data_IF_735799335642
#
_entry.id   IF_735799335642
#
_cell.length_a   1.000
_cell.length_b   1.000
_cell.length_c   1.000
_cell.angle_alpha   90.00
_cell.angle_beta   90.00
_cell.angle_gamma   90.00
#
_symmetry.space_group_name_H-M   'P 1'
#
loop_
_entity.id
_entity.type
_entity.pdbx_description
1 polymer ?
#
# COMPACT_ATOMS: atom_id res chain seq x y z
N UNK A 1 -53.44 35.04 33.37
CA UNK A 1 -51.92 33.47 33.68
C UNK A 1 -51.54 33.27 32.28
N UNK A 2 -50.04 33.36 32.83
CA UNK A 2 -49.19 33.10 31.73
C UNK A 2 -48.07 31.95 32.10
N UNK A 3 -48.35 31.13 30.88
CA UNK A 3 -47.43 29.65 31.15
C UNK A 3 -46.03 29.96 30.63
N UNK A 4 -45.21 29.12 31.63
CA UNK A 4 -43.50 29.16 31.36
C UNK A 4 -43.43 27.91 30.27
N UNK A 5 -42.41 28.20 29.47
CA UNK A 5 -41.89 26.77 28.90
C UNK A 5 -41.01 26.25 29.55
N UNK A 6 -40.77 24.88 29.18
CA UNK A 6 -40.21 23.71 30.15
C UNK A 6 -38.85 23.72 29.54
N UNK A 7 -37.63 23.98 29.63
CA UNK A 7 -36.27 23.38 29.19
C UNK A 7 -36.15 21.76 29.42
N UNK A 8 -35.85 21.38 28.05
CA UNK A 8 -35.36 19.80 28.16
C UNK A 8 -33.99 19.70 28.12
N UNK A 9 -33.18 19.01 29.43
CA UNK A 9 -31.48 18.76 29.52
C UNK A 9 -31.00 18.63 28.18
N UNK A 10 -29.65 18.75 27.02
CA UNK A 10 -28.95 18.03 26.75
C UNK A 10 -28.08 17.23 27.27
N UNK A 11 -27.92 15.71 27.17
CA UNK A 11 -27.16 14.42 27.25
C UNK A 11 -26.24 14.98 26.55
N UNK A 12 -25.14 15.02 27.48
CA UNK A 12 -23.59 14.93 26.99
C UNK A 12 -22.59 13.79 27.77
N UNK A 13 -23.27 12.35 27.62
CA UNK A 13 -22.36 11.04 27.95
C UNK A 13 -21.03 11.35 27.22
N UNK A 14 -20.39 12.10 28.05
CA UNK A 14 -18.43 11.57 28.12
C UNK A 14 -18.33 10.17 28.81
N UNK A 15 -18.15 9.14 28.24
CA UNK A 15 -17.12 7.81 28.37
C UNK A 15 -16.06 7.80 29.01
N UNK A 16 -15.58 9.20 30.07
CA UNK A 16 -13.87 8.54 30.40
C UNK A 16 -13.52 6.92 30.97
N UNK A 17 -13.07 6.10 30.57
CA UNK A 17 -12.27 5.14 30.52
C UNK A 17 -11.16 5.36 31.35
N UNK A 18 -10.76 5.42 32.90
CA UNK A 18 -9.34 5.13 33.40
C UNK A 18 -8.29 4.45 32.90
N UNK A 19 -7.67 4.87 32.14
CA UNK A 19 -6.08 4.02 32.26
C UNK A 19 -4.99 4.40 33.42
N UNK A 20 -4.66 3.37 34.46
CA UNK A 20 -3.62 3.89 35.00
C UNK A 20 -2.53 4.19 35.00
N UNK A 21 -2.20 5.29 35.98
CA UNK A 21 -0.97 5.34 36.05
C UNK A 21 0.70 4.83 36.50
N UNK A 22 1.57 4.87 35.31
CA UNK A 22 3.04 4.40 35.16
C UNK A 22 3.58 5.50 35.66
N UNK A 23 4.32 5.97 36.74
CA UNK A 23 5.36 6.96 36.77
C UNK A 23 6.28 7.13 35.23
N UNK A 24 6.76 7.76 34.34
CA UNK A 24 7.90 7.69 33.60
C UNK A 24 7.50 9.12 32.57
N UNK A 25 8.26 10.08 32.63
CA UNK A 25 8.38 11.54 32.06
C UNK A 25 8.42 11.64 30.77
N UNK A 26 7.67 10.70 29.91
CA UNK A 26 7.63 11.33 28.94
C UNK A 26 6.28 12.14 27.96
N UNK A 27 6.91 13.15 27.08
CA UNK A 27 6.02 13.93 26.44
C UNK A 27 5.15 13.36 25.90
N UNK A 28 3.76 13.67 26.45
CA UNK A 28 2.92 13.25 25.47
C UNK A 28 2.26 13.88 24.19
N UNK A 29 2.85 13.47 23.49
CA UNK A 29 2.29 13.68 22.04
C UNK A 29 1.06 13.97 21.66
N UNK A 30 0.58 14.84 21.90
CA UNK A 30 -1.22 15.13 21.35
C UNK A 30 -1.01 14.54 19.99
N UNK A 31 -1.89 13.05 19.91
CA UNK A 31 -2.46 12.90 18.41
C UNK A 31 -3.19 13.86 18.63
N UNK A 32 -3.01 15.17 17.50
CA UNK A 32 -4.52 15.93 16.81
C UNK A 32 -5.41 15.29 16.30
N UNK A 33 -6.49 15.35 16.47
CA UNK A 33 -7.99 15.35 15.78
C UNK A 33 -7.46 14.42 14.39
N UNK A 34 -6.91 13.45 13.72
CA UNK A 34 -6.38 13.27 12.41
C UNK A 34 -8.01 12.76 12.28
N UNK A 35 -8.67 13.17 11.07
CA UNK A 35 -9.86 12.60 10.50
C UNK A 35 -9.16 11.88 10.11
N UNK A 36 -10.19 10.43 10.42
CA UNK A 36 -10.24 8.87 9.41
C UNK A 36 -10.25 9.53 7.67
N UNK A 37 -9.34 9.22 7.19
CA UNK A 37 -9.22 9.00 5.82
C UNK A 37 -9.68 7.83 4.85
N UNK A 38 -10.05 7.84 4.00
CA UNK A 38 -10.60 6.11 3.36
C UNK A 38 -10.40 6.18 1.97
N UNK A 39 -9.43 5.05 1.92
CA UNK A 39 -9.01 4.67 0.25
C UNK A 39 -10.78 4.31 -0.37
N UNK A 40 -11.17 4.92 -1.57
CA UNK A 40 -11.94 4.02 -2.30
C UNK A 40 -11.64 2.78 -3.50
N UNK A 41 -11.98 1.90 -2.92
CA UNK A 41 -11.57 0.51 -4.28
C UNK A 41 -12.44 0.58 -5.79
N UNK A 42 -11.58 1.07 -6.83
CA UNK A 42 -11.99 1.42 -8.42
C UNK A 42 -13.30 0.53 -8.87
N UNK A 43 -12.70 -0.78 -8.73
CA UNK A 43 -13.29 -1.59 -9.65
C UNK A 43 -12.74 -3.21 -8.99
N UNK A 44 -13.39 -3.88 -9.49
CA UNK A 44 -13.51 -5.96 -9.05
C UNK A 44 -14.60 -5.96 -7.86
N UNK A 45 -14.23 -7.20 -7.27
CA UNK A 45 -15.44 -7.65 -6.62
C UNK A 45 -15.66 -6.49 -5.18
N UNK A 46 -14.83 -5.67 -4.47
CA UNK A 46 -14.73 -4.83 -3.29
C UNK A 46 -15.45 -3.24 -4.09
N UNK A 47 -15.45 -3.61 -5.07
CA UNK A 47 -15.92 -1.90 -6.64
C UNK A 47 -16.76 -0.90 -5.19
N UNK A 48 -16.57 -0.02 -5.10
CA UNK A 48 -17.07 0.90 -4.19
C UNK A 48 -16.77 1.37 -2.46
N UNK A 49 -15.96 -0.28 -2.30
CA UNK A 49 -16.10 -0.39 -0.46
C UNK A 49 -15.15 1.07 -0.33
N UNK A 50 -15.14 1.55 0.65
CA UNK A 50 -14.08 2.79 1.11
C UNK A 50 -13.53 1.71 2.47
N UNK A 51 -12.29 2.22 2.11
CA UNK A 51 -11.38 1.22 3.31
C UNK A 51 -10.06 2.54 3.95
N UNK A 52 -10.66 3.07 5.39
CA UNK A 52 -10.15 3.44 6.40
C UNK A 52 -8.51 3.28 6.78
N UNK A 53 -7.72 4.03 6.15
CA UNK A 53 -6.62 4.48 7.00
C UNK A 53 -6.33 5.53 7.80
N UNK A 54 -5.34 5.56 8.50
CA UNK A 54 -4.43 6.25 9.55
C UNK A 54 -3.35 7.41 9.03
N UNK A 55 -4.15 8.89 9.14
CA UNK A 55 -3.27 9.69 8.66
C UNK A 55 -1.91 9.67 9.39
N UNK A 56 -0.86 9.28 8.86
CA UNK A 56 0.67 9.34 9.01
C UNK A 56 1.22 10.42 7.97
N UNK A 57 2.47 11.19 8.61
CA UNK A 57 2.90 12.52 8.02
C UNK A 57 3.67 11.43 6.72
N UNK A 58 3.52 12.15 5.78
CA UNK A 58 3.82 11.45 4.16
C UNK A 58 2.73 10.22 3.70
N UNK A 59 1.84 9.83 4.26
CA UNK A 59 0.93 8.45 3.95
C UNK A 59 0.17 9.42 2.56
N UNK A 60 0.00 9.10 1.77
CA UNK A 60 -0.66 10.14 0.56
C UNK A 60 -0.84 8.89 -0.58
N UNK A 61 -2.21 8.54 -0.47
CA UNK A 61 -2.38 7.70 -1.38
C UNK A 61 -2.40 7.62 -2.22
N UNK A 62 -2.15 7.12 -3.89
CA UNK A 62 -1.91 7.28 -5.07
C UNK A 62 -3.38 7.44 -5.55
N UNK A 63 -3.66 8.47 -6.16
CA UNK A 63 -4.60 9.29 -6.49
C UNK A 63 -5.71 8.21 -7.77
N UNK A 64 -6.79 8.60 -7.32
CA UNK A 64 -7.56 7.41 -7.92
C UNK A 64 -7.68 7.36 -9.62
N UNK A 65 -7.60 8.51 -10.10
CA UNK A 65 -7.40 8.63 -11.73
C UNK A 65 -5.69 8.17 -11.90
N UNK A 66 -5.18 7.82 -11.49
CA UNK A 66 -3.72 6.73 -11.23
C UNK A 66 -3.61 5.88 -11.59
N UNK A 67 -4.29 5.32 -10.47
CA UNK A 67 -4.94 3.88 -10.27
C UNK A 67 -5.61 3.44 -10.97
N UNK A 68 -6.77 3.90 -11.32
CA UNK A 68 -7.55 3.26 -12.73
C UNK A 68 -6.42 3.26 -13.95
N UNK A 69 -6.12 4.53 -14.41
CA UNK A 69 -5.34 4.00 -15.89
C UNK A 69 -4.04 3.25 -15.32
N UNK A 70 -3.63 3.08 -14.38
CA UNK A 70 -2.52 1.40 -14.23
C UNK A 70 -3.40 0.36 -14.16
N UNK A 71 -4.17 0.02 -13.61
CA UNK A 71 -4.89 -1.06 -13.52
C UNK A 71 -5.92 -1.12 -14.91
N UNK A 72 -6.26 -0.55 -15.91
CA UNK A 72 -6.68 -0.50 -17.12
C UNK A 72 -5.05 -0.98 -18.50
N UNK A 73 -4.27 -0.68 -17.68
CA UNK A 73 -2.76 -0.86 -18.79
C UNK A 73 -2.96 -2.39 -18.50
N UNK A 74 -2.90 -3.01 -16.82
CA UNK A 74 -2.59 -4.23 -16.14
C UNK A 74 -3.66 -5.34 -16.10
N UNK A 75 -4.82 -4.99 -16.62
CA UNK A 75 -6.20 -5.39 -16.38
C UNK A 75 -6.39 -7.12 -17.20
N UNK A 76 -5.47 -7.47 -18.17
CA UNK A 76 -5.02 -8.82 -17.58
C UNK A 76 -4.46 -9.67 -16.96
N UNK A 77 -2.91 -9.25 -16.78
CA UNK A 77 -2.22 -9.44 -16.18
C UNK A 77 -2.44 -9.72 -14.55
N UNK A 78 -3.36 -9.06 -14.06
CA UNK A 78 -3.63 -9.06 -12.71
C UNK A 78 -4.53 -10.37 -12.50
N UNK A 79 -5.78 -10.91 -12.83
CA UNK A 79 -6.23 -12.06 -12.66
C UNK A 79 -5.52 -13.50 -12.53
N UNK A 80 -5.67 -13.65 -11.25
CA UNK A 80 -4.29 -15.02 -11.00
C UNK A 80 -3.23 -14.74 -10.48
N UNK A 81 -2.60 -13.42 -10.47
CA UNK A 81 -0.97 -12.93 -10.54
C UNK A 81 -0.96 -12.99 -8.89
N UNK A 82 0.62 -13.46 -8.59
CA UNK A 82 1.27 -12.58 -7.11
C UNK A 82 1.91 -11.49 -7.34
N UNK A 83 1.20 -10.82 -6.83
CA UNK A 83 1.74 -9.32 -6.41
C UNK A 83 2.57 -9.07 -5.54
N UNK A 84 3.87 -8.02 -5.27
CA UNK A 84 4.18 -7.31 -4.44
C UNK A 84 4.32 -6.16 -4.37
N UNK A 85 3.77 -5.30 -3.33
CA UNK A 85 3.71 -4.16 -2.73
C UNK A 85 4.68 -3.63 -1.76
N UNK A 86 5.71 -2.92 -2.49
CA UNK A 86 6.81 -2.87 -1.54
C UNK A 86 6.77 -1.62 -0.64
N UNK A 87 6.03 -0.90 -0.79
CA UNK A 87 5.95 0.12 -0.50
C UNK A 87 4.35 0.58 -0.48
N UNK A 88 3.94 -0.39 0.59
CA UNK A 88 2.46 -0.71 1.03
C UNK A 88 1.76 0.80 0.92
N UNK A 89 2.09 1.43 1.93
CA UNK A 89 1.35 2.78 2.91
C UNK A 89 0.40 2.16 3.27
N UNK A 90 -0.98 2.71 2.26
CA UNK A 90 -2.23 2.12 2.90
C UNK A 90 -2.87 0.98 2.18
N UNK A 91 -2.09 0.36 1.27
CA UNK A 91 -2.24 -0.87 0.33
C UNK A 91 -3.16 -0.65 -0.92
N UNK A 92 -3.06 1.00 -1.10
CA UNK A 92 -4.35 1.35 -2.32
C UNK A 92 -3.73 0.55 -3.67
N UNK A 93 -3.04 0.02 -3.64
CA UNK A 93 -2.49 -0.78 -5.03
C UNK A 93 -2.36 -2.11 -5.02
N UNK A 94 -2.20 -2.86 -3.98
CA UNK A 94 -2.02 -4.19 -3.50
C UNK A 94 -3.81 -4.62 -3.37
N UNK A 95 -4.56 -3.66 -2.42
CA UNK A 95 -5.95 -4.33 -2.29
C UNK A 95 -7.42 -4.08 -3.10
N UNK A 96 -6.51 -2.67 -4.30
CA UNK A 96 -6.90 -2.90 -5.88
C UNK A 96 -6.68 -4.35 -6.57
N UNK A 97 -5.35 -4.50 -6.63
CA UNK A 97 -5.18 -5.84 -7.48
C UNK A 97 -5.97 -6.90 -6.79
N UNK A 98 -5.94 -7.38 -5.44
CA UNK A 98 -7.03 -8.31 -4.41
C UNK A 98 -8.63 -8.01 -5.47
N UNK A 99 -9.09 -6.94 -5.15
CA UNK A 99 -10.46 -6.74 -6.04
C UNK A 99 -10.21 -7.16 -7.18
N UNK A 100 -9.45 -7.15 -8.09
CA UNK A 100 -9.72 -7.28 -9.38
C UNK A 100 -9.01 -8.81 -9.88
N UNK A 101 -9.06 -9.57 -8.68
CA UNK A 101 -8.71 -11.01 -8.43
C UNK A 101 -7.27 -11.87 -8.81
N UNK A 102 -6.42 -10.72 -8.45
CA UNK A 102 -4.88 -11.39 -8.10
C UNK A 102 -4.98 -12.38 -6.92
N UNK A 103 -4.40 -13.27 -7.52
CA UNK A 103 -3.92 -14.33 -6.42
C UNK A 103 -3.44 -14.37 -5.30
N UNK A 104 -2.63 -13.79 -4.89
CA UNK A 104 -1.71 -12.84 -3.86
C UNK A 104 -0.92 -11.62 -3.33
N UNK A 105 -1.20 -11.25 -2.93
CA UNK A 105 -0.83 -9.69 -2.93
C UNK A 105 0.08 -9.83 -1.20
N UNK A 106 1.75 -9.93 -1.25
CA UNK A 106 2.56 -9.38 -0.06
C UNK A 106 2.80 -8.05 -0.22
N UNK A 107 2.09 -7.67 1.10
CA UNK A 107 2.15 -6.07 1.29
C UNK A 107 3.98 -5.85 2.43
N UNK A 108 4.33 -5.18 1.58
CA UNK A 108 5.94 -4.79 2.62
C UNK A 108 5.35 -3.52 3.04
N UNK A 109 5.80 -2.89 4.56
CA UNK A 109 5.82 -1.41 4.45
C UNK A 109 6.40 -1.56 6.01
N UNK A 110 7.36 -0.32 6.23
CA UNK A 110 8.34 -0.40 7.58
C UNK A 110 7.40 0.67 8.54
N UNK A 111 6.54 0.97 8.42
CA UNK A 111 5.74 1.56 9.34
C UNK A 111 4.68 0.62 9.85
N UNK A 112 4.72 0.58 11.14
CA UNK A 112 3.64 -0.25 11.75
C UNK A 112 2.45 0.17 11.89
N UNK A 113 2.19 1.92 11.97
CA UNK A 113 0.93 2.17 11.96
C UNK A 113 0.01 1.69 10.66
N UNK A 114 0.87 1.83 8.91
CA UNK A 114 0.51 1.37 8.19
C UNK A 114 -0.03 -0.13 7.72
N UNK A 115 0.83 -0.97 8.73
CA UNK A 115 1.31 -2.52 8.64
C UNK A 115 -0.17 -2.92 9.48
N UNK A 116 -0.49 -1.87 10.82
CA UNK A 116 -1.87 -2.86 11.45
C UNK A 116 -2.91 -2.27 10.95
N UNK A 117 -2.86 -0.89 10.47
CA UNK A 117 -3.88 -0.71 9.78
C UNK A 117 -4.53 -1.50 8.08
N UNK A 118 -3.27 -1.80 7.69
CA UNK A 118 -3.39 -2.96 6.49
C UNK A 118 -4.00 -4.28 7.04
N UNK A 119 -4.06 -4.49 8.46
CA UNK A 119 -4.58 -5.80 8.77
C UNK A 119 -5.59 -5.63 9.35
N UNK A 120 -5.82 -5.11 10.10
CA UNK A 120 -7.20 -4.37 10.35
C UNK A 120 -8.65 -4.49 9.28
N UNK A 121 -7.92 -3.67 8.21
CA UNK A 121 -8.32 -3.56 6.62
C UNK A 121 -8.88 -5.17 6.11
N UNK A 122 -7.98 -6.45 5.81
CA UNK A 122 -7.77 -7.01 5.32
C UNK A 122 -8.48 -8.61 6.30
N UNK A 123 -8.90 -8.25 7.93
CA UNK A 123 -9.63 -8.61 8.51
C UNK A 123 -11.24 -8.67 7.80
N UNK A 124 -11.56 -7.30 7.80
CA UNK A 124 -13.07 -6.71 7.40
C UNK A 124 -13.39 -7.24 6.08
N UNK A 125 -12.58 -7.39 4.92
CA UNK A 125 -13.08 -7.48 3.50
C UNK A 125 -13.20 -9.60 2.73
N UNK A 126 -13.71 -9.50 2.15
CA UNK A 126 -14.36 -10.95 1.69
C UNK A 126 -13.29 -11.11 1.09
N UNK A 127 -12.06 -11.62 1.23
CA UNK A 127 -10.88 -12.31 0.90
C UNK A 127 -11.37 -13.46 0.27
N UNK A 128 -11.06 -14.13 -1.12
CA UNK A 128 -11.97 -15.43 -1.44
C UNK A 128 -11.05 -16.60 -0.64
N UNK A 129 -11.31 -17.43 -0.76
CA UNK A 129 -10.71 -19.06 -0.26
C UNK A 129 -9.00 -19.23 -0.65
N UNK A 130 -9.36 -18.79 -2.17
CA UNK A 130 -8.05 -19.49 -2.79
C UNK A 130 -6.96 -18.21 -2.85
N UNK A 131 -7.21 -17.03 -2.39
CA UNK A 131 -6.64 -15.51 -2.20
C UNK A 131 -5.72 -15.23 -1.31
N UNK A 132 -4.59 -15.08 -1.31
CA UNK A 132 -3.59 -14.88 -0.17
C UNK A 132 -3.13 -13.39 0.17
N UNK A 133 -3.55 -12.88 1.07
CA UNK A 133 -3.04 -11.66 1.25
C UNK A 133 -2.32 -11.67 2.91
N UNK A 134 -0.43 -11.20 2.40
CA UNK A 134 0.54 -11.16 3.93
C UNK A 134 0.74 -9.93 3.67
N UNK A 135 0.63 -9.36 5.23
CA UNK A 135 1.72 -7.80 5.64
C UNK A 135 2.61 -8.11 6.26
N UNK A 136 3.80 -7.72 6.11
CA UNK A 136 5.26 -7.91 6.41
C UNK A 136 5.59 -6.25 6.99
N UNK A 137 5.89 -6.23 7.85
CA UNK A 137 6.16 -5.08 8.91
C UNK A 137 8.26 -4.58 8.76
N UNK A 138 8.46 -4.22 7.49
CA UNK A 138 9.92 -4.30 7.58
C UNK A 138 10.55 -3.46 6.44
N UNK A 139 11.65 -2.98 6.01
CA UNK A 139 12.39 -1.89 5.07
C UNK A 139 12.11 -2.89 3.60
N UNK A 140 11.67 -2.44 2.34
CA UNK A 140 11.91 -3.49 0.97
C UNK A 140 13.15 -3.97 1.18
N UNK A 141 14.19 -2.69 1.54
CA UNK A 141 15.66 -3.61 1.08
C UNK A 141 15.76 -4.65 1.80
N UNK A 142 15.08 -5.11 2.90
CA UNK A 142 15.77 -6.10 3.90
C UNK A 142 14.58 -7.13 3.73
N UNK A 143 13.41 -7.17 2.87
CA UNK A 143 12.61 -8.09 2.58
C UNK A 143 13.41 -8.42 1.02
N UNK A 144 13.63 -7.72 0.48
CA UNK A 144 14.23 -7.96 -1.21
C UNK A 144 15.56 -8.89 -0.56
N UNK A 145 16.31 -8.49 0.25
CA UNK A 145 17.64 -9.63 0.47
C UNK A 145 17.31 -10.61 1.36
N UNK A 146 16.23 -10.48 2.46
CA UNK A 146 15.93 -12.20 2.58
C UNK A 146 14.75 -13.34 1.96
N UNK A 147 14.28 -12.44 0.94
CA UNK A 147 13.90 -13.35 -0.06
C UNK A 147 15.23 -14.06 -0.78
N UNK A 148 15.70 -13.14 -1.33
CA UNK A 148 17.38 -13.72 -2.24
C UNK A 148 17.89 -15.06 -1.16
N UNK A 149 18.41 -14.43 0.08
CA UNK A 149 18.35 -15.44 0.73
C UNK A 149 17.98 -17.08 0.91
N UNK A 150 16.19 -17.17 0.88
CA UNK A 150 15.38 -18.08 0.66
C UNK A 150 15.27 -18.54 -0.53
N UNK A 151 15.62 -17.82 -1.68
CA UNK A 151 15.79 -18.19 -2.97
C UNK A 151 16.97 -19.27 -2.95
N UNK A 152 17.89 -18.95 -2.84
CA UNK A 152 19.40 -19.86 -2.84
C UNK A 152 18.84 -21.19 -2.17
N UNK A 153 17.80 -21.79 -1.31
CA UNK A 153 17.65 -22.90 -0.85
C UNK A 153 16.30 -23.50 -0.87
N UNK A 154 15.45 -22.78 -1.30
CA UNK A 154 14.65 -23.07 -1.60
C UNK A 154 13.77 -23.26 -3.49
N UNK A 155 14.46 -24.25 -4.33
CA UNK A 155 13.67 -23.65 -5.71
C UNK A 155 12.46 -23.46 -5.88
N UNK A 156 11.51 -23.85 -5.21
CA UNK A 156 10.26 -23.52 -5.40
C UNK A 156 9.59 -22.64 -4.95
N UNK A 157 10.18 -21.63 -4.45
CA UNK A 157 9.68 -20.04 -3.98
C UNK A 157 9.35 -19.66 -4.69
N UNK A 158 8.15 -18.81 -4.51
CA UNK A 158 7.02 -18.16 -5.22
C UNK A 158 7.91 -16.77 -5.91
N UNK A 159 7.17 -16.89 -7.26
CA UNK A 159 8.12 -15.62 -7.98
C UNK A 159 6.33 -14.73 -7.99
N UNK A 160 7.26 -13.47 -8.38
CA UNK A 160 6.07 -12.15 -8.42
C UNK A 160 6.07 -11.86 -9.69
N UNK A 161 4.18 -11.90 -10.69
CA UNK A 161 4.21 -11.56 -11.83
C UNK A 161 3.85 -10.06 -11.60
N UNK A 162 3.72 -8.68 -10.37
CA UNK A 162 3.14 -7.29 -10.32
C UNK A 162 3.93 -7.02 -9.28
N UNK A 163 5.10 -6.26 -9.36
CA UNK A 163 5.53 -5.70 -8.39
C UNK A 163 4.89 -4.00 -8.64
N UNK A 164 4.79 -3.43 -7.34
CA UNK A 164 4.24 -1.82 -7.09
C UNK A 164 5.85 -1.27 -6.31
N UNK A 165 5.88 -0.35 -6.75
CA UNK A 165 7.17 0.89 -6.77
C UNK A 165 6.80 2.30 -5.65
N UNK A 166 5.77 2.36 -5.12
CA UNK A 166 5.73 3.72 -4.62
C UNK A 166 6.48 4.40 -3.66
N UNK A 167 8.04 4.04 -3.51
CA UNK A 167 8.60 4.49 -2.30
C UNK A 167 8.49 6.24 -2.05
N UNK A 168 8.68 6.57 -0.97
CA UNK A 168 8.46 7.85 -0.07
C UNK A 168 9.42 8.73 -0.84
N UNK A 169 8.91 10.19 -1.94
CA UNK A 169 9.73 10.65 -2.90
C UNK A 169 11.00 11.73 -1.77
N UNK A 170 10.67 12.01 -0.81
CA UNK A 170 11.67 12.40 -0.25
C UNK A 170 12.95 11.87 0.04
N UNK A 171 12.72 10.62 -0.06
CA UNK A 171 14.22 9.60 -0.14
C UNK A 171 15.00 9.37 -0.94
N UNK A 172 14.15 9.52 -2.45
CA UNK A 172 14.99 9.47 -3.32
C UNK A 172 15.54 7.63 -3.91
N UNK A 173 14.16 6.90 -3.00
CA UNK A 173 14.70 5.44 -2.78
C UNK A 173 15.14 4.29 -4.68
N UNK A 174 13.90 5.26 -5.43
CA UNK A 174 13.58 4.31 -6.77
C UNK A 174 14.64 3.60 -7.73
N UNK A 175 15.92 4.26 -7.53
CA UNK A 175 17.04 3.89 -8.55
C UNK A 175 17.59 2.47 -7.67
N UNK A 176 17.85 2.62 -6.43
CA UNK A 176 18.00 1.78 -5.53
C UNK A 176 17.52 0.07 -5.35
N UNK A 177 15.83 0.56 -5.37
CA UNK A 177 14.85 -0.25 -5.09
C UNK A 177 15.15 -1.05 -6.19
N UNK A 178 15.36 -0.92 -7.79
CA UNK A 178 14.91 -1.34 -9.14
C UNK A 178 16.36 -2.66 -8.87
N UNK A 179 17.66 -1.86 -8.57
CA UNK A 179 18.38 -2.36 -8.88
C UNK A 179 18.84 -3.74 -7.32
N UNK A 180 18.11 -3.62 -6.43
CA UNK A 180 17.86 -4.66 -5.41
C UNK A 180 16.78 -5.84 -5.51
N UNK A 181 15.77 -5.06 -5.84
CA UNK A 181 14.81 -6.05 -6.93
C UNK A 181 15.52 -7.19 -8.39
N UNK A 182 16.18 -6.44 -9.01
CA UNK A 182 16.84 -6.89 -10.02
C UNK A 182 17.69 -8.45 -9.42
N UNK A 183 18.76 -7.75 -8.35
CA UNK A 183 19.32 -8.75 -7.52
C UNK A 183 18.95 -9.40 -6.79
N UNK A 184 17.55 -9.49 -6.48
CA UNK A 184 16.66 -10.57 -5.83
C UNK A 184 16.02 -12.06 -6.50
N UNK A 185 15.91 -11.49 -7.89
CA UNK A 185 15.53 -12.46 -8.58
C UNK A 185 14.32 -13.00 -8.15
N UNK A 186 13.45 -11.90 -7.59
CA UNK A 186 12.15 -12.99 -7.01
C UNK A 186 11.22 -12.22 -8.00
N UNK A 187 11.37 -12.21 -9.34
CA UNK A 187 10.88 -11.70 -10.67
C UNK A 187 10.11 -12.98 -11.33
N UNK A 188 8.87 -13.00 -11.97
CA UNK A 188 8.55 -14.41 -12.77
C UNK A 188 8.67 -13.75 -14.04
N UNK A 189 9.37 -14.63 -15.17
CA UNK A 189 9.57 -14.57 -16.64
C UNK A 189 8.93 -12.99 -17.53
N UNK A 190 7.74 -12.97 -16.96
CA UNK A 190 7.05 -11.66 -17.90
C UNK A 190 6.47 -10.89 -16.92
N UNK A 191 7.43 -10.89 -16.01
CA UNK A 191 6.95 -9.66 -14.53
C UNK A 191 6.97 -8.56 -15.33
N UNK A 192 5.78 -7.70 -14.50
CA UNK A 192 5.73 -6.10 -14.62
C UNK A 192 5.89 -5.38 -13.27
N UNK A 193 6.67 -4.42 -13.98
CA UNK A 193 7.27 -3.26 -12.47
C UNK A 193 5.98 -2.23 -12.51
N UNK A 194 5.25 -1.27 -11.69
CA UNK A 194 4.87 0.11 -11.50
C UNK A 194 5.50 0.21 -10.53
N UNK A 195 5.84 1.87 -11.48
CA UNK A 195 6.70 2.73 -10.57
C UNK A 195 6.32 4.03 -10.35
N UNK A 196 6.35 4.68 -9.40
CA UNK A 196 5.75 6.10 -9.26
C UNK A 196 7.08 7.31 -8.37
N UNK A 197 7.32 8.38 -9.37
CA UNK A 197 8.85 8.92 -9.29
C UNK A 197 8.08 10.78 -9.18
N UNK A 198 8.94 11.62 -8.69
CA UNK A 198 8.66 13.01 -8.96
C UNK A 198 9.52 13.44 -10.44
N UNK A 199 10.41 12.59 -10.67
CA UNK A 199 11.34 12.43 -12.15
C UNK A 199 10.54 12.08 -13.04
N UNK A 200 11.25 12.02 -14.33
CA UNK A 200 11.05 11.87 -15.69
C UNK A 200 11.39 10.27 -15.25
N UNK A 201 10.76 9.47 -15.93
CA UNK A 201 11.14 7.40 -15.77
C UNK A 201 12.32 7.59 -16.87
N UNK A 202 12.42 8.26 -17.67
CA UNK A 202 13.40 7.99 -19.26
C UNK A 202 14.84 8.30 -18.10
N UNK A 203 14.99 8.66 -17.40
CA UNK A 203 15.89 8.93 -16.62
C UNK A 203 16.39 8.22 -15.51
N UNK A 204 15.73 6.90 -15.76
CA UNK A 204 15.91 5.87 -14.63
C UNK A 204 17.08 4.92 -15.43
N UNK A 205 17.55 4.44 -14.53
CA UNK A 205 19.13 3.76 -15.27
C UNK A 205 18.53 2.10 -15.05
N UNK A 206 17.56 1.41 -15.97
CA UNK A 206 17.34 0.17 -15.89
C UNK A 206 18.48 -1.02 -15.94
N UNK A 207 17.71 -1.82 -15.13
CA UNK A 207 18.72 -3.36 -15.47
C UNK A 207 18.54 -3.33 -16.88
N UNK A 208 19.40 -4.97 -17.24
CA UNK A 208 19.66 -5.25 -18.50
C UNK A 208 18.49 -5.84 -18.68
N UNK A 209 18.04 -6.21 -19.79
CA UNK A 209 16.67 -7.04 -20.26
C UNK A 209 15.36 -6.09 -20.29
N UNK A 210 15.60 -5.28 -18.97
CA UNK A 210 14.13 -4.36 -18.63
C UNK A 210 13.76 -2.93 -19.45
N UNK A 211 12.67 -2.97 -19.99
CA UNK A 211 12.25 -1.58 -20.62
C UNK A 211 11.59 -1.27 -20.16
N UNK A 212 11.56 0.69 -19.79
CA UNK A 212 10.04 1.36 -19.61
C UNK A 212 9.24 1.16 -20.84
N UNK A 213 8.35 0.35 -20.53
CA UNK A 213 6.73 0.22 -21.45
C UNK A 213 6.19 1.32 -21.76
N UNK A 214 5.46 1.62 -20.92
CA UNK A 214 4.63 2.91 -20.72
C UNK A 214 4.90 4.07 -19.55
N UNK A 215 4.62 5.31 -20.15
CA UNK A 215 4.99 6.10 -18.98
C UNK A 215 3.76 7.35 -19.25
N UNK A 216 3.65 8.19 -17.95
CA UNK A 216 2.51 9.12 -17.86
C UNK A 216 2.42 10.07 -17.12
N UNK A 217 2.52 11.41 -16.52
CA UNK A 217 2.70 12.27 -15.71
C UNK A 217 1.20 12.90 -15.09
N UNK A 218 1.00 12.88 -13.90
CA UNK A 218 -0.36 13.02 -13.36
C UNK A 218 0.53 14.24 -12.54
N UNK A 219 -0.04 15.26 -12.74
CA UNK A 219 0.42 16.73 -11.69
C UNK A 219 1.79 16.68 -11.62
N UNK A 220 2.43 16.43 -10.33
CA UNK A 220 4.08 16.31 -10.19
C UNK A 220 4.70 15.26 -10.21
N UNK A 221 4.38 13.60 -10.74
CA UNK A 221 4.12 12.62 -10.54
C UNK A 221 4.33 12.14 -11.80
N UNK A 222 5.43 11.41 -12.01
CA UNK A 222 5.52 10.51 -13.25
C UNK A 222 5.27 9.12 -12.76
N UNK A 223 4.90 8.60 -13.57
CA UNK A 223 4.62 6.67 -13.14
C UNK A 223 4.13 6.31 -14.48
N UNK A 224 4.77 4.90 -14.28
CA UNK A 224 4.49 3.86 -15.22
C UNK A 224 4.74 2.24 -14.98
N UNK A 225 4.92 1.98 -16.42
CA UNK A 225 5.43 0.16 -16.46
C UNK A 225 7.26 -0.19 -16.46
N UNK A 226 7.20 -0.90 -16.10
CA UNK A 226 8.47 -1.49 -17.07
C UNK A 226 8.21 -3.09 -16.83
N UNK A 227 8.44 -3.56 -18.28
CA UNK A 227 8.81 -4.92 -18.19
C UNK A 227 10.15 -5.87 -17.92
N UNK A 228 10.32 -6.65 -17.95
CA UNK A 228 11.55 -7.22 -17.59
C UNK A 228 11.14 -8.54 -18.55
#
# INVERSE_FOLDING_TARGET
>A
MARKPSLKPSRSSSLLRSVGLGKGSGKVVEIGQAGLQSLRIIAGEWRGRKIPFATAVGLRPTQDRVRETLFNWISGPVPGATCLDLFAGTGALGLEALSRGAKQVNFVDLSNIATNSLNDNLKLLPIAADQIAKVEQMSSFNWLRSYKDRATTDEQIERYDLVFLDPPFALALMQDTLKALFDSQCLSDKAMIYVEQPQPLEELLLPEGWKLHRSKKAGQVFYGLISC
#
